data_IF_649652992772
#
_entry.id   IF_649652992772
#
_cell.length_a   1.000
_cell.length_b   1.000
_cell.length_c   1.000
_cell.angle_alpha   90.00
_cell.angle_beta   90.00
_cell.angle_gamma   90.00
#
_symmetry.space_group_name_H-M   'P 1'
#
loop_
_entity.id
_entity.type
_entity.pdbx_description
1 polymer ?
#
# COMPACT_ATOMS: atom_id res chain seq x y z
N UNK A 1 9.84 -0.97 -15.81
CA UNK A 1 9.81 -2.32 -16.16
C UNK A 1 8.23 -2.48 -17.15
N UNK A 2 7.86 -3.73 -17.97
CA UNK A 2 6.27 -3.53 -18.62
C UNK A 2 5.76 -3.84 -17.18
N UNK A 3 4.04 -3.19 -17.41
CA UNK A 3 3.27 -3.87 -16.43
C UNK A 3 2.87 -5.49 -16.60
N UNK A 4 2.89 -6.67 -15.73
CA UNK A 4 2.18 -7.61 -15.53
C UNK A 4 0.92 -7.93 -14.74
N UNK A 5 0.22 -8.92 -15.44
CA UNK A 5 -0.83 -9.07 -14.49
C UNK A 5 -1.58 -8.59 -13.76
N UNK A 6 -2.35 -9.40 -12.62
CA UNK A 6 -2.66 -8.17 -11.83
C UNK A 6 -4.39 -8.11 -12.45
N UNK A 7 -4.80 -8.83 -13.47
CA UNK A 7 -5.73 -8.66 -14.23
C UNK A 7 -7.65 -8.38 -13.39
N UNK A 8 -7.31 -9.15 -12.74
CA UNK A 8 -8.75 -9.57 -11.49
C UNK A 8 -8.60 -8.08 -10.32
N UNK A 9 -7.22 -7.72 -9.97
CA UNK A 9 -7.40 -6.66 -9.17
C UNK A 9 -8.11 -5.00 -10.00
N UNK A 10 -7.32 -5.20 -11.82
CA UNK A 10 -7.56 -4.08 -12.30
C UNK A 10 -9.25 -4.36 -12.50
N UNK A 11 -9.69 -5.50 -13.00
CA UNK A 11 -11.44 -5.36 -13.09
C UNK A 11 -11.61 -5.11 -11.70
N UNK A 12 -11.98 -6.17 -10.71
CA UNK A 12 -11.96 -5.50 -9.44
C UNK A 12 -12.26 -3.72 -9.15
N UNK A 13 -11.55 -3.10 -9.81
CA UNK A 13 -11.36 -1.96 -9.75
C UNK A 13 -11.91 -1.24 -9.93
N UNK A 14 -12.18 -1.63 -11.56
CA UNK A 14 -13.30 -1.09 -13.00
C UNK A 14 -14.18 -1.16 -12.68
N UNK A 15 -14.66 -2.15 -11.98
CA UNK A 15 -16.32 -2.84 -11.91
C UNK A 15 -16.59 -1.56 -10.53
N UNK A 16 -15.93 -1.79 -9.50
CA UNK A 16 -16.41 -0.42 -8.71
C UNK A 16 -16.63 0.96 -9.69
N UNK A 17 -15.66 1.59 -9.85
CA UNK A 17 -16.17 2.62 -10.84
C UNK A 17 -17.61 2.42 -11.94
N UNK A 18 -16.80 1.29 -12.90
CA UNK A 18 -18.68 0.95 -13.44
C UNK A 18 -20.27 0.90 -12.04
N UNK A 19 -19.89 0.55 -11.16
CA UNK A 19 -21.04 0.94 -10.31
C UNK A 19 -21.01 2.28 -9.87
N UNK A 20 -20.21 3.07 -9.73
CA UNK A 20 -20.68 4.42 -9.29
C UNK A 20 -21.09 5.21 -10.97
N UNK A 21 -20.67 5.07 -11.63
CA UNK A 21 -21.51 5.08 -12.65
C UNK A 21 -22.70 4.73 -13.05
N UNK A 22 -22.86 3.73 -12.75
CA UNK A 22 -24.48 3.05 -13.12
C UNK A 22 -25.26 3.39 -11.89
N UNK A 23 -24.97 3.27 -10.82
CA UNK A 23 -26.07 3.94 -9.92
C UNK A 23 -26.04 5.07 -9.09
N UNK A 24 -25.40 5.91 -9.63
CA UNK A 24 -24.76 7.21 -9.21
C UNK A 24 -24.72 7.55 -7.74
N UNK A 25 -24.05 7.03 -7.28
CA UNK A 25 -23.61 6.93 -5.92
C UNK A 25 -22.17 6.63 -5.76
N UNK A 26 -21.40 7.60 -4.48
CA UNK A 26 -19.95 7.21 -4.34
C UNK A 26 -19.49 5.88 -3.63
N UNK A 27 -18.49 5.20 -4.14
CA UNK A 27 -18.13 4.00 -3.55
C UNK A 27 -16.71 4.44 -2.76
N UNK A 28 -16.75 3.39 -1.57
CA UNK A 28 -14.89 3.16 -0.89
C UNK A 28 -14.69 2.09 -1.07
N UNK A 29 -13.38 2.00 -1.38
CA UNK A 29 -12.56 0.97 -1.79
C UNK A 29 -11.51 1.21 -1.20
N UNK A 30 -10.59 0.08 -0.06
CA UNK A 30 -9.42 0.32 0.25
C UNK A 30 -8.18 -1.06 0.04
N UNK A 31 -7.47 -0.48 -0.48
CA UNK A 31 -6.00 -1.42 -1.50
C UNK A 31 -4.93 -1.32 -0.34
N UNK A 32 -4.66 -2.55 -0.09
CA UNK A 32 -3.18 -2.92 0.67
C UNK A 32 -2.48 -3.77 0.56
N UNK A 33 -1.27 -3.77 0.47
CA UNK A 33 -0.10 -4.53 0.04
C UNK A 33 1.16 -4.05 0.81
N UNK A 34 2.21 -4.76 1.02
CA UNK A 34 3.28 -4.50 1.13
C UNK A 34 4.05 -3.22 0.13
N UNK A 35 5.27 -2.26 1.37
CA UNK A 35 5.70 -1.66 0.13
C UNK A 35 6.57 -2.08 -1.15
N UNK A 36 6.16 -1.61 -1.80
CA UNK A 36 7.06 -1.93 -3.36
C UNK A 36 6.27 -3.18 -4.18
N UNK A 37 5.17 -3.68 -3.80
CA UNK A 37 4.48 -4.76 -4.36
C UNK A 37 3.52 -4.26 -5.60
N UNK A 38 3.49 -2.89 -6.18
CA UNK A 38 3.25 -2.21 -6.99
C UNK A 38 1.56 -1.61 -7.25
N UNK A 39 1.47 -1.50 -5.32
CA UNK A 39 0.08 -0.88 -6.09
C UNK A 39 -0.12 0.65 -6.26
N UNK A 40 0.37 1.85 -6.61
CA UNK A 40 0.22 2.40 -7.28
C UNK A 40 0.35 2.62 -8.30
N UNK A 41 1.36 1.73 -9.22
CA UNK A 41 0.85 1.17 -10.52
C UNK A 41 0.38 0.48 -10.85
N UNK A 42 -0.40 -0.23 -9.64
CA UNK A 42 -1.69 -0.81 -10.26
C UNK A 42 -2.88 0.22 -10.47
N UNK A 43 -3.03 0.66 -9.50
CA UNK A 43 -4.35 1.97 -9.40
C UNK A 43 -4.48 2.88 -10.54
N UNK A 44 -2.87 3.44 -10.75
CA UNK A 44 -2.84 4.09 -12.27
C UNK A 44 -3.12 3.46 -13.18
N UNK A 45 -2.97 2.05 -13.39
CA UNK A 45 -2.93 1.43 -14.73
C UNK A 45 -5.07 0.99 -14.89
N UNK A 46 -5.27 0.74 -13.58
CA UNK A 46 -6.78 0.61 -13.70
C UNK A 46 -7.30 1.41 -14.16
N UNK A 47 -7.09 2.64 -13.87
CA UNK A 47 -7.93 3.80 -14.50
C UNK A 47 -7.50 4.47 -15.53
N UNK A 48 -5.89 4.16 -16.12
CA UNK A 48 -5.85 4.66 -17.18
C UNK A 48 -6.38 4.40 -18.64
N UNK A 49 -6.81 5.32 -19.62
CA UNK A 49 -7.61 5.74 -20.48
C UNK A 49 -9.43 5.44 -20.02
N UNK A 50 -9.50 6.12 -18.71
CA UNK A 50 -11.01 5.54 -18.75
C UNK A 50 -11.33 7.70 -18.89
N UNK A 51 -13.05 7.15 -19.43
CA UNK A 51 -13.36 8.81 -19.49
C UNK A 51 -13.66 9.60 -18.22
N UNK A 52 -13.22 9.51 -17.00
CA UNK A 52 -13.37 10.09 -15.82
C UNK A 52 -12.02 10.95 -15.20
N UNK A 53 -12.53 11.75 -14.43
CA UNK A 53 -11.75 12.13 -13.35
C UNK A 53 -10.53 11.44 -13.03
N UNK A 54 -9.32 11.80 -12.67
CA UNK A 54 -8.30 10.70 -11.55
C UNK A 54 -8.12 11.65 -11.16
N UNK A 55 -7.81 11.55 -9.29
CA UNK A 55 -7.21 12.29 -8.63
C UNK A 55 -6.26 11.63 -7.98
N UNK A 56 -5.05 11.36 -7.93
CA UNK A 56 -3.93 10.77 -6.99
C UNK A 56 -3.78 11.69 -6.13
N UNK A 57 -3.72 11.45 -5.06
CA UNK A 57 -3.32 12.33 -3.44
C UNK A 57 -2.50 11.27 -2.59
N UNK A 58 -1.31 11.69 -2.69
CA UNK A 58 -0.09 11.03 -2.21
C UNK A 58 0.09 12.17 -0.51
N UNK A 59 0.20 11.06 0.46
CA UNK A 59 0.60 11.45 1.99
C UNK A 59 2.01 11.33 2.16
N UNK A 60 2.69 12.02 2.65
CA UNK A 60 4.02 12.04 2.94
C UNK A 60 3.80 11.95 4.23
N UNK A 61 5.33 10.82 4.61
CA UNK A 61 5.60 10.72 6.13
C UNK A 61 5.41 11.70 6.74
N UNK A 62 6.24 12.90 6.02
CA UNK A 62 6.78 13.80 6.95
C UNK A 62 6.46 15.24 6.23
N UNK A 63 5.49 15.90 6.49
CA UNK A 63 4.70 17.18 5.87
C UNK A 63 3.74 17.57 6.75
N UNK A 64 3.71 19.07 6.94
CA UNK A 64 2.74 19.42 7.74
C UNK A 64 1.24 19.83 7.20
N UNK A 65 0.94 19.51 7.72
CA UNK A 65 -0.68 19.62 7.42
C UNK A 65 -1.23 20.90 6.06
N UNK A 66 -0.79 22.39 6.48
CA UNK A 66 -0.81 23.23 5.73
C UNK A 66 -0.25 22.55 4.84
N UNK A 67 1.28 22.22 4.54
CA UNK A 67 1.63 21.49 3.00
C UNK A 67 0.99 20.41 2.23
N UNK A 68 0.18 19.47 3.06
CA UNK A 68 -0.60 18.29 2.62
C UNK A 68 -1.79 19.14 1.78
N UNK A 69 -2.60 19.77 2.46
CA UNK A 69 -3.68 20.51 2.38
C UNK A 69 -3.24 21.49 1.13
N UNK A 70 -2.49 21.74 1.05
CA UNK A 70 -2.41 22.82 -0.48
C UNK A 70 -1.47 22.10 -1.78
N UNK A 71 -0.71 20.96 -1.01
CA UNK A 71 -0.50 20.48 -2.44
C UNK A 71 -1.76 19.68 -3.20
N UNK A 72 -2.90 18.96 -1.82
CA UNK A 72 -3.84 18.10 -2.49
C UNK A 72 -4.88 19.34 -3.41
N UNK A 73 -4.98 20.56 -2.61
CA UNK A 73 -5.73 21.95 -3.40
C UNK A 73 -5.18 22.28 -4.99
N UNK A 74 -3.89 21.81 -5.09
CA UNK A 74 -3.26 22.64 -6.07
C UNK A 74 -3.53 21.16 -7.23
N UNK A 75 -3.33 20.26 -7.31
CA UNK A 75 -3.86 19.21 -8.30
C UNK A 75 -5.43 19.34 -8.09
N UNK A 76 -6.51 19.36 -7.34
CA UNK A 76 -7.93 19.84 -7.69
C UNK A 76 -8.01 20.74 -8.42
N UNK A 77 -7.46 21.64 -8.86
CA UNK A 77 -7.41 23.09 -9.60
C UNK A 77 -6.66 23.11 -10.54
N UNK A 78 -5.98 21.93 -10.73
CA UNK A 78 -5.21 21.41 -12.25
C UNK A 78 -6.44 20.76 -13.03
N UNK A 79 -6.40 19.66 -12.02
CA UNK A 79 -7.55 18.34 -12.89
C UNK A 79 -8.80 18.89 -13.20
N UNK A 80 -9.44 19.82 -12.42
CA UNK A 80 -11.22 20.00 -12.26
C UNK A 80 -11.18 21.38 -13.22
N UNK A 81 -9.98 22.09 -13.44
CA UNK A 81 -9.84 23.71 -14.51
C UNK A 81 -10.19 24.27 -13.53
N UNK A 82 -10.71 24.77 -12.19
CA UNK A 82 -11.27 25.44 -11.65
C UNK A 82 -10.69 27.31 -11.46
N UNK A 83 -11.19 27.96 -12.16
CA UNK A 83 -10.90 29.31 -11.96
C UNK A 83 -10.15 30.20 -10.87
N UNK A 84 -10.53 29.59 -9.11
CA UNK A 84 -9.92 30.09 -8.57
C UNK A 84 -9.47 28.68 -7.46
N UNK A 85 -9.09 28.85 -6.67
CA UNK A 85 -8.77 27.61 -5.66
C UNK A 85 -10.04 28.00 -4.38
N UNK A 86 -10.63 26.79 -4.08
CA UNK A 86 -11.52 27.22 -3.17
C UNK A 86 -10.77 27.27 -1.64
N UNK A 87 -11.46 27.77 -0.93
CA UNK A 87 -10.84 28.16 0.32
C UNK A 87 -11.39 26.86 1.07
N UNK A 88 -9.96 26.13 1.60
CA UNK A 88 -10.24 24.82 2.20
C UNK A 88 -8.95 25.18 3.63
N UNK A 89 -9.00 24.60 4.69
CA UNK A 89 -8.15 24.34 5.92
C UNK A 89 -8.03 22.90 5.82
N UNK A 90 -8.79 21.69 5.98
CA UNK A 90 -8.05 20.24 5.95
C UNK A 90 -8.49 19.78 4.57
N UNK A 91 -7.92 18.16 4.84
CA UNK A 91 -7.88 17.54 3.68
C UNK A 91 -8.83 16.92 3.49
N UNK A 92 -10.27 16.94 4.52
CA UNK A 92 -11.60 16.63 4.42
C UNK A 92 -12.50 17.96 3.58
N UNK A 93 -12.08 19.28 3.63
CA UNK A 93 -12.58 20.04 3.05
C UNK A 93 -12.16 19.68 1.39
N UNK A 94 -10.96 19.71 1.15
CA UNK A 94 -10.69 19.22 -0.23
C UNK A 94 -11.86 18.16 -0.58
N UNK A 95 -11.39 16.99 -0.26
CA UNK A 95 -12.79 16.03 -0.38
C UNK A 95 -13.65 16.47 -0.27
N UNK A 96 -14.62 17.21 0.09
CA UNK A 96 -15.82 17.85 0.53
C UNK A 96 -16.11 18.48 -1.11
N UNK A 97 -14.90 19.09 -1.65
CA UNK A 97 -15.18 20.25 -2.65
C UNK A 97 -14.62 18.97 -3.98
N UNK A 98 -14.40 17.98 -4.06
CA UNK A 98 -13.71 17.19 -5.19
C UNK A 98 -15.35 16.22 -5.05
N UNK A 99 -15.88 15.65 -4.10
CA UNK A 99 -16.96 15.31 -3.63
C UNK A 99 -18.48 15.98 -4.80
N UNK A 100 -18.42 17.23 -4.01
CA UNK A 100 -19.21 18.41 -4.87
C UNK A 100 -19.16 18.47 -6.23
N UNK A 101 -17.83 18.34 -6.77
CA UNK A 101 -17.72 18.49 -8.13
C UNK A 101 -17.75 17.20 -8.68
N UNK A 102 -18.39 16.06 -8.01
CA UNK A 102 -17.93 14.85 -9.29
C UNK A 102 -19.81 14.37 -9.03
N UNK A 103 -20.73 15.52 -8.85
CA UNK A 103 -21.72 15.60 -8.88
C UNK A 103 -22.56 14.99 -10.18
N UNK A 104 -21.98 16.02 -11.64
CA UNK A 104 -22.19 15.73 -12.62
C UNK A 104 -21.33 14.94 -13.57
N UNK A 105 -20.31 14.50 -13.06
CA UNK A 105 -19.81 13.72 -13.80
C UNK A 105 -18.75 12.53 -12.74
N UNK A 106 -18.19 11.37 -13.44
CA UNK A 106 -17.48 10.41 -11.98
C UNK A 106 -16.23 10.91 -11.84
N UNK A 107 -15.25 10.96 -10.66
CA UNK A 107 -14.27 11.29 -10.23
C UNK A 107 -14.00 10.31 -9.61
N UNK A 108 -12.50 9.26 -9.67
CA UNK A 108 -11.63 8.35 -9.30
C UNK A 108 -10.64 9.36 -8.28
N UNK A 109 -10.69 9.00 -6.80
CA UNK A 109 -9.82 9.78 -5.85
C UNK A 109 -8.83 8.80 -5.09
N UNK A 110 -7.65 8.63 -5.52
CA UNK A 110 -6.97 7.75 -5.23
C UNK A 110 -6.36 8.69 -3.69
N UNK A 111 -6.07 7.92 -2.22
CA UNK A 111 -5.48 8.25 -0.92
C UNK A 111 -4.28 7.50 -1.32
N UNK A 112 -2.97 7.74 -1.85
CA UNK A 112 -2.23 6.72 -1.40
C UNK A 112 -1.47 7.17 -0.12
N UNK A 113 -0.81 5.92 0.74
CA UNK A 113 -0.17 6.21 2.08
C UNK A 113 -1.01 6.44 2.57
N UNK A 114 -2.48 6.20 2.71
CA UNK A 114 -3.71 7.05 3.51
C UNK A 114 -3.57 6.84 5.10
N UNK A 115 -2.83 5.82 5.59
CA UNK A 115 -2.17 5.47 7.27
C UNK A 115 -1.31 6.95 7.87
N UNK A 116 -0.67 7.53 6.87
CA UNK A 116 -0.12 8.73 7.77
C UNK A 116 -0.69 9.62 8.00
N UNK A 117 -1.93 9.66 7.49
CA UNK A 117 -2.97 10.83 7.98
C UNK A 117 -3.14 10.63 9.57
N UNK A 118 -3.35 9.26 10.08
CA UNK A 118 -3.64 9.30 11.56
C UNK A 118 -2.56 9.97 12.21
N UNK A 119 -1.70 10.44 12.15
CA UNK A 119 -0.16 11.50 12.70
C UNK A 119 -0.92 12.70 12.14
N UNK A 120 -0.90 12.98 11.33
CA UNK A 120 -1.36 14.51 10.44
C UNK A 120 -2.39 15.31 11.64
N UNK A 121 -3.41 14.32 10.74
CA UNK A 121 -4.92 15.00 11.36
C UNK A 121 -5.42 13.59 12.23
N UNK A 122 -5.27 13.53 13.18
CA UNK A 122 -6.14 12.46 14.03
C UNK A 122 -7.56 12.23 14.13
N UNK A 123 -8.74 13.53 13.78
CA UNK A 123 -9.82 13.58 13.49
C UNK A 123 -9.99 13.30 12.06
N UNK A 124 -9.20 13.06 11.29
CA UNK A 124 -9.38 13.24 9.47
C UNK A 124 -10.28 12.03 9.43
N UNK A 125 -10.46 10.37 10.05
CA UNK A 125 -11.56 9.61 9.79
C UNK A 125 -12.68 9.91 10.43
N UNK A 126 -12.89 10.37 11.73
CA UNK A 126 -14.49 11.12 11.63
C UNK A 126 -14.89 12.12 11.49
N UNK A 127 -14.18 12.99 10.25
CA UNK A 127 -14.83 13.83 9.59
C UNK A 127 -15.06 13.49 8.25
N UNK A 128 -14.07 12.48 8.01
CA UNK A 128 -14.09 11.60 6.53
C UNK A 128 -15.66 11.01 6.17
N UNK A 129 -15.79 10.26 7.66
CA UNK A 129 -17.16 9.30 7.91
C UNK A 129 -18.66 10.42 7.62
N UNK A 130 -18.44 11.50 8.49
CA UNK A 130 -19.45 12.38 8.64
C UNK A 130 -19.53 12.95 7.35
N UNK A 131 -18.84 13.48 6.27
CA UNK A 131 -18.32 13.76 5.03
C UNK A 131 -19.48 12.97 3.97
N UNK A 132 -18.40 11.45 4.07
CA UNK A 132 -19.24 10.28 3.37
C UNK A 132 -20.60 10.02 3.66
N UNK A 133 -21.14 9.74 4.72
CA UNK A 133 -22.44 9.65 5.42
C UNK A 133 -23.04 10.51 4.39
N UNK A 134 -23.01 12.02 4.85
CA UNK A 134 -23.65 13.02 4.07
C UNK A 134 -23.72 13.30 2.29
N UNK A 135 -22.33 12.41 2.04
CA UNK A 135 -22.37 13.13 0.72
C UNK A 135 -22.06 11.93 -0.66
N UNK A 136 -22.31 10.82 -0.06
CA UNK A 136 -22.22 9.14 -1.44
C UNK A 136 -23.53 9.55 -1.95
N UNK A 137 -24.40 9.81 -1.35
CA UNK A 137 -25.67 9.77 -2.69
C UNK A 137 -25.82 10.53 -3.47
N UNK A 138 -25.04 11.62 -2.99
CA UNK A 138 -25.05 12.67 -4.18
C UNK A 138 -23.93 13.24 -5.02
N UNK A 139 -22.58 12.31 -4.89
CA UNK A 139 -22.03 12.42 -5.46
C UNK A 139 -21.42 11.03 -6.47
N UNK A 140 -20.77 11.10 -6.97
CA UNK A 140 -19.99 9.77 -8.46
C UNK A 140 -18.50 9.67 -8.01
N UNK A 141 -18.05 9.53 -7.04
CA UNK A 141 -16.82 9.41 -6.95
C UNK A 141 -16.63 8.05 -6.45
N UNK A 142 -15.40 7.26 -6.89
CA UNK A 142 -14.48 6.17 -6.62
C UNK A 142 -13.68 6.77 -5.51
N UNK A 143 -13.83 6.53 -4.25
CA UNK A 143 -12.74 6.72 -3.70
C UNK A 143 -11.81 5.49 -2.93
N UNK A 144 -10.94 5.63 -3.23
CA UNK A 144 -9.54 4.38 -3.34
C UNK A 144 -8.30 4.97 -2.14
N UNK A 145 -8.53 4.06 -1.00
CA UNK A 145 -7.49 4.43 0.08
C UNK A 145 -6.67 3.05 -0.22
N UNK A 146 -5.29 3.84 -0.01
CA UNK A 146 -4.03 2.85 -0.28
C UNK A 146 -3.35 2.57 0.31
N UNK A 147 -2.20 1.88 1.51
CA UNK A 147 -1.67 1.99 1.74
C UNK A 147 -0.49 1.26 2.17
N UNK A 148 0.36 1.02 2.70
CA UNK A 148 1.52 -0.14 2.69
C UNK A 148 1.30 -0.80 3.94
N UNK A 149 1.30 -0.54 5.43
CA UNK A 149 0.87 -0.39 6.82
C UNK A 149 -0.30 -1.39 6.89
N UNK A 150 -0.18 -2.67 6.79
CA UNK A 150 -1.46 -3.52 6.40
C UNK A 150 -2.68 -3.26 8.01
N UNK A 151 -1.32 -3.69 9.27
CA UNK A 151 -2.21 -3.67 10.88
C UNK A 151 -2.97 -1.67 11.00
N UNK A 152 -2.55 -1.08 10.02
CA UNK A 152 -3.09 0.58 10.48
C UNK A 152 -4.26 0.69 9.75
N UNK A 153 -4.20 -0.27 8.41
CA UNK A 153 -5.64 -0.21 7.55
C UNK A 153 -6.41 -0.93 7.80
N UNK A 154 -6.28 -2.31 8.67
CA UNK A 154 -6.71 -2.66 9.13
C UNK A 154 -7.47 -2.32 10.45
N UNK A 155 -6.89 -1.60 11.33
CA UNK A 155 -7.34 -0.78 12.39
C UNK A 155 -8.23 0.34 12.07
N UNK A 156 -8.01 0.46 10.86
CA UNK A 156 -8.94 2.03 10.34
C UNK A 156 -10.54 1.57 10.01
N UNK A 157 -10.40 0.30 9.38
CA UNK A 157 -11.45 -0.19 7.95
C UNK A 157 -11.86 -1.50 8.46
N UNK A 158 -11.03 -2.32 9.26
CA UNK A 158 -11.93 -3.53 10.05
C UNK A 158 -12.39 -3.46 11.59
N UNK A 159 -11.79 -2.50 12.53
CA UNK A 159 -12.16 -2.11 13.69
C UNK A 159 -13.37 -1.77 13.86
N UNK A 160 -14.66 -2.40 14.56
CA UNK A 160 -16.01 -2.21 14.59
C UNK A 160 -15.99 -0.34 15.42
N UNK A 161 -15.03 -0.27 16.78
CA UNK A 161 -15.18 1.08 17.18
C UNK A 161 -14.76 2.21 16.14
N UNK A 162 -13.85 2.19 14.91
CA UNK A 162 -13.31 2.77 14.20
C UNK A 162 -14.44 3.33 13.56
N UNK A 163 -14.87 4.58 13.23
CA UNK A 163 -15.43 5.83 12.25
C UNK A 163 -15.52 5.20 10.74
N UNK A 164 -14.89 4.51 10.13
CA UNK A 164 -15.04 4.14 8.51
C UNK A 164 -15.54 2.53 8.92
N UNK A 165 -15.85 1.74 10.01
CA UNK A 165 -15.82 0.12 9.90
C UNK A 165 -17.25 0.02 9.03
N UNK A 166 -17.57 -0.72 8.19
CA UNK A 166 -18.81 -1.31 7.48
C UNK A 166 -18.96 -0.25 6.23
N UNK A 167 -17.76 0.95 5.74
CA UNK A 167 -18.76 1.56 4.42
C UNK A 167 -17.62 1.71 3.62
N UNK A 168 -16.31 0.11 3.39
CA UNK A 168 -15.66 -0.35 2.45
C UNK A 168 -16.80 -1.00 1.60
N UNK A 169 -16.67 -0.58 0.16
CA UNK A 169 -17.68 -1.36 -0.75
C UNK A 169 -16.94 -2.36 -1.01
N UNK A 170 -15.96 -2.43 -1.07
CA UNK A 170 -14.52 -3.59 -1.57
C UNK A 170 -13.46 -3.24 -0.69
N UNK A 171 -12.31 -4.40 -0.03
CA UNK A 171 -11.06 -4.65 0.43
C UNK A 171 -10.12 -5.33 -0.21
N UNK A 172 -9.08 -5.05 -0.93
CA UNK A 172 -8.35 -5.64 -1.42
C UNK A 172 -6.85 -6.00 -0.88
N UNK A 173 -6.47 -7.25 -0.65
CA UNK A 173 -4.69 -7.28 -0.45
C UNK A 173 -3.77 -7.48 -1.55
N UNK A 174 -3.32 -6.88 -2.49
CA UNK A 174 -2.04 -7.10 -2.94
C UNK A 174 -1.19 -7.69 -2.19
N UNK A 175 -1.31 -8.92 -3.19
CA UNK A 175 -0.01 -9.86 -2.31
C UNK A 175 0.91 -9.62 -3.83
N UNK A 176 2.37 -10.04 -3.26
CA UNK A 176 3.50 -10.16 -4.26
C UNK A 176 3.13 -11.47 -5.23
N UNK A 177 3.34 -11.32 -6.63
CA UNK A 177 3.48 -12.36 -7.59
C UNK A 177 4.09 -13.81 -7.40
N UNK A 178 2.62 -14.29 -7.35
CA UNK A 178 3.07 -16.02 -6.81
C UNK A 178 3.48 -16.52 -8.28
N UNK A 179 3.76 -17.92 -7.74
CA UNK A 179 4.73 -18.61 -8.81
C UNK A 179 4.36 -18.88 -10.56
N UNK A 180 2.98 -18.74 -10.42
CA UNK A 180 2.34 -18.42 -12.18
C UNK A 180 2.63 -17.22 -12.41
N UNK A 181 2.74 -16.25 -12.18
CA UNK A 181 3.09 -14.52 -12.72
C UNK A 181 4.24 -14.90 -12.85
N UNK A 182 5.30 -15.40 -11.96
CA UNK A 182 6.89 -15.57 -12.43
C UNK A 182 7.50 -16.02 -13.63
N UNK A 183 6.30 -17.24 -13.72
CA UNK A 183 6.92 -17.92 -14.99
C UNK A 183 6.70 -17.23 -16.28
N UNK A 184 4.99 -16.18 -16.22
CA UNK A 184 5.18 -15.12 -17.39
C UNK A 184 5.83 -14.23 -17.92
N UNK A 185 6.03 -13.55 -15.97
CA UNK A 185 7.17 -12.45 -15.96
C UNK A 185 8.41 -12.93 -16.38
N UNK A 186 9.17 -13.92 -16.30
CA UNK A 186 10.65 -14.30 -16.93
C UNK A 186 10.56 -15.57 -18.31
N UNK A 187 9.72 -15.57 -18.76
CA UNK A 187 8.99 -16.17 -19.89
C UNK A 187 8.68 -14.34 -20.85
N UNK A 188 8.75 -13.57 -20.20
CA UNK A 188 8.70 -12.26 -20.96
C UNK A 188 9.87 -11.51 -21.14
N UNK A 189 10.66 -11.41 -19.98
CA UNK A 189 11.59 -10.64 -19.46
C UNK A 189 12.83 -11.16 -19.95
N UNK A 190 12.97 -12.85 -19.96
CA UNK A 190 14.21 -14.12 -20.04
C UNK A 190 13.67 -14.65 -20.20
N UNK A 191 13.21 -14.95 -21.90
CA UNK A 191 12.72 -15.99 -22.78
C UNK A 191 14.02 -17.20 -22.15
N UNK A 192 15.34 -17.12 -22.44
CA UNK A 192 16.53 -18.14 -22.32
C UNK A 192 16.48 -19.05 -21.29
N UNK A 193 15.95 -18.06 -19.82
CA UNK A 193 16.25 -18.44 -18.35
C UNK A 193 15.70 -20.05 -18.20
N UNK A 194 16.63 -20.76 -17.59
CA UNK A 194 16.26 -22.00 -17.00
C UNK A 194 15.09 -21.91 -15.74
N UNK A 195 14.36 -22.89 -15.37
CA UNK A 195 13.66 -23.26 -14.18
C UNK A 195 14.61 -22.98 -12.54
N UNK A 196 15.92 -22.94 -12.52
CA UNK A 196 16.71 -22.52 -11.77
C UNK A 196 16.75 -20.97 -11.65
N UNK A 197 16.75 -20.56 -13.19
CA UNK A 197 17.15 -18.97 -12.40
C UNK A 197 15.52 -18.28 -12.06
N UNK A 198 14.76 -19.36 -12.90
CA UNK A 198 12.87 -18.32 -12.09
C UNK A 198 13.17 -18.74 -10.55
N UNK A 199 13.50 -19.80 -10.25
CA UNK A 199 13.51 -20.20 -8.92
C UNK A 199 14.32 -19.33 -7.81
N UNK A 200 15.65 -19.16 -8.78
CA UNK A 200 16.41 -18.13 -7.81
C UNK A 200 15.81 -16.64 -8.03
N UNK A 201 15.84 -16.52 -9.00
CA UNK A 201 15.17 -14.84 -8.86
C UNK A 201 13.80 -14.60 -7.83
N UNK A 202 12.81 -15.83 -7.90
CA UNK A 202 11.71 -15.83 -6.98
C UNK A 202 12.14 -15.64 -5.64
N UNK A 203 12.91 -16.51 -5.22
CA UNK A 203 13.49 -16.91 -3.80
C UNK A 203 13.93 -15.74 -3.40
N UNK A 204 15.35 -14.97 -4.30
CA UNK A 204 15.59 -13.89 -4.24
C UNK A 204 14.40 -12.40 -3.78
N UNK A 205 13.59 -12.28 -4.82
CA UNK A 205 12.89 -11.25 -4.35
C UNK A 205 11.50 -11.12 -4.12
N UNK A 206 10.94 -12.64 -3.85
CA UNK A 206 9.58 -13.04 -3.22
C UNK A 206 8.76 -12.65 -3.77
N UNK A 207 8.67 -12.37 -5.00
CA UNK A 207 7.57 -11.99 -5.98
C UNK A 207 7.23 -10.88 -5.89
N UNK A 208 8.26 -9.86 -5.05
CA UNK A 208 7.87 -8.20 -5.09
C UNK A 208 8.02 -7.33 -6.42
N UNK A 209 7.25 -6.76 -6.88
CA UNK A 209 7.12 -6.41 -8.33
C UNK A 209 8.64 -5.67 -8.28
N UNK A 210 9.04 -4.37 -7.15
CA UNK A 210 10.16 -3.55 -7.42
C UNK A 210 11.33 -4.33 -7.41
N UNK A 211 11.50 -5.63 -6.85
CA UNK A 211 12.52 -6.49 -6.84
C UNK A 211 12.87 -6.71 -7.92
N UNK A 212 11.61 -7.86 -8.68
CA UNK A 212 12.24 -7.85 -10.17
C UNK A 212 12.55 -6.89 -10.91
N UNK A 213 11.95 -5.79 -11.25
CA UNK A 213 12.15 -4.84 -11.67
C UNK A 213 13.82 -4.11 -11.91
N UNK A 214 13.99 -3.96 -10.51
CA UNK A 214 15.86 -4.07 -10.45
C UNK A 214 16.70 -4.91 -10.74
N UNK A 215 15.94 -6.14 -10.38
CA UNK A 215 16.95 -7.10 -11.14
C UNK A 215 16.99 -7.30 -12.50
N UNK A 216 15.94 -6.90 -13.00
CA UNK A 216 15.68 -6.76 -14.59
C UNK A 216 16.65 -5.35 -15.55
N UNK A 217 16.39 -4.60 -14.31
CA UNK A 217 17.06 -3.35 -14.99
C UNK A 217 18.63 -3.72 -15.02
N UNK A 218 19.02 -4.02 -13.88
CA UNK A 218 20.50 -4.25 -13.58
C UNK A 218 20.66 -5.86 -14.81
N UNK A 219 19.58 -6.37 -15.43
CA UNK A 219 20.03 -7.58 -16.56
C UNK A 219 20.55 -9.01 -15.68
N UNK A 220 19.99 -8.72 -14.51
CA UNK A 220 20.45 -9.88 -13.76
C UNK A 220 19.60 -11.25 -13.14
N UNK A 221 18.66 -11.21 -14.69
CA UNK A 221 17.48 -12.56 -14.18
C UNK A 221 18.15 -14.15 -14.53
N UNK A 222 19.60 -13.82 -14.39
CA UNK A 222 20.18 -15.80 -14.80
C UNK A 222 20.02 -15.53 -13.02
N UNK A 223 20.50 -17.09 -12.68
CA UNK A 223 21.12 -17.67 -11.28
C UNK A 223 22.30 -17.24 -10.83
N UNK A 224 23.42 -16.61 -11.64
CA UNK A 224 24.68 -16.78 -11.40
C UNK A 224 25.13 -15.04 -11.17
N UNK A 225 24.08 -14.53 -12.37
CA UNK A 225 24.02 -12.78 -11.71
C UNK A 225 23.57 -12.53 -10.83
N UNK A 226 22.13 -13.04 -11.02
CA UNK A 226 21.72 -12.54 -9.41
C UNK A 226 22.06 -12.77 -7.96
N UNK A 227 22.76 -13.65 -8.25
CA UNK A 227 23.55 -14.05 -6.69
C UNK A 227 25.00 -13.15 -7.03
N UNK A 228 25.11 -13.05 -8.14
CA UNK A 228 26.46 -11.91 -8.08
C UNK A 228 26.12 -10.43 -7.91
N UNK A 229 25.63 -10.35 -8.19
CA UNK A 229 24.49 -8.81 -8.36
C UNK A 229 24.57 -8.87 -7.09
N UNK A 230 23.27 -9.92 -6.09
CA UNK A 230 23.17 -9.75 -4.88
C UNK A 230 24.16 -9.07 -3.91
N UNK A 231 25.46 -10.60 -3.61
CA UNK A 231 26.85 -10.16 -3.08
C UNK A 231 27.44 -9.19 -3.58
N UNK A 232 27.31 -8.21 -4.64
CA UNK A 232 28.12 -6.79 -5.05
C UNK A 232 27.85 -5.47 -4.00
N UNK A 233 28.35 -4.83 -4.64
CA UNK A 233 28.34 -3.41 -3.99
C UNK A 233 26.87 -2.79 -4.51
N UNK A 234 26.36 -3.02 -5.72
CA UNK A 234 25.32 -2.17 -6.29
C UNK A 234 24.02 -3.35 -5.30
N UNK A 235 24.03 -4.12 -5.22
CA UNK A 235 23.17 -5.30 -4.50
C UNK A 235 22.97 -4.95 -3.50
N UNK A 236 23.64 -4.25 -2.97
CA UNK A 236 23.80 -4.21 -0.70
C UNK A 236 22.49 -3.64 -0.70
N UNK A 237 21.51 -3.01 -1.11
CA UNK A 237 20.37 -2.15 -1.01
C UNK A 237 19.65 -3.22 -0.67
N UNK A 238 19.17 -4.30 -1.47
CA UNK A 238 18.48 -5.50 -1.25
C UNK A 238 18.86 -6.41 0.30
N UNK A 239 20.40 -6.34 0.62
CA UNK A 239 20.47 -7.06 1.44
C UNK A 239 19.74 -6.56 2.77
N UNK A 240 20.01 -4.80 2.89
CA UNK A 240 19.91 -4.28 3.74
C UNK A 240 17.60 -3.70 3.64
N UNK A 241 17.60 -4.14 2.78
CA UNK A 241 16.01 -4.36 2.82
C UNK A 241 14.85 -5.17 3.90
N UNK A 242 15.18 -6.07 3.94
CA UNK A 242 15.10 -7.29 5.03
C UNK A 242 14.71 -6.28 6.31
N UNK A 243 15.91 -5.57 6.83
CA UNK A 243 15.74 -5.12 8.05
C UNK A 243 15.20 -3.90 8.13
N UNK A 244 14.96 -3.16 7.15
CA UNK A 244 14.02 -1.90 6.99
C UNK A 244 12.91 -1.85 6.62
N UNK A 245 12.32 -3.54 6.10
CA UNK A 245 11.00 -3.67 6.15
C UNK A 245 10.88 -4.40 7.51
N UNK A 246 11.26 -5.10 8.30
CA UNK A 246 11.04 -5.50 9.23
C UNK A 246 10.93 -4.27 10.65
N UNK A 247 11.67 -3.13 10.49
CA UNK A 247 11.95 -1.86 11.00
C UNK A 247 10.17 -1.10 10.80
N UNK A 248 9.67 -0.60 9.47
CA UNK A 248 9.19 0.21 9.32
C UNK A 248 7.40 -0.75 9.05
N UNK A 249 7.46 -2.10 8.72
CA UNK A 249 5.98 -2.89 8.71
C UNK A 249 5.79 -3.20 10.16
N UNK A 250 6.75 -3.71 10.64
CA UNK A 250 6.07 -4.01 12.24
C UNK A 250 6.59 -3.12 13.55
N UNK A 251 7.04 -1.61 12.87
CA UNK A 251 7.43 -0.76 13.52
C UNK A 251 8.31 -1.45 14.84
N UNK A 252 9.37 -1.88 15.10
CA UNK A 252 10.18 -2.49 15.49
C UNK A 252 11.55 -1.86 15.86
N UNK A 253 11.32 -1.16 16.89
CA UNK A 253 12.02 0.51 17.08
C UNK A 253 12.42 -0.70 18.16
N UNK A 254 12.42 -1.50 18.58
CA UNK A 254 13.21 -2.10 19.78
C UNK A 254 14.12 -3.44 19.43
N UNK A 255 15.50 -3.38 20.10
CA UNK A 255 15.95 -3.97 19.71
C UNK A 255 16.13 -5.59 20.23
N UNK A 256 15.13 -5.92 20.82
CA UNK A 256 14.60 -6.93 20.99
C UNK A 256 14.17 -7.96 20.17
N UNK A 257 13.13 -7.36 19.50
CA UNK A 257 12.94 -7.60 18.23
C UNK A 257 13.34 -8.27 17.27
N UNK A 258 15.08 -7.47 17.10
CA UNK A 258 15.85 -8.19 16.07
C UNK A 258 16.65 -8.55 16.65
N UNK A 259 16.36 -9.08 18.10
CA UNK A 259 17.60 -10.60 18.14
C UNK A 259 16.76 -11.69 18.83
N UNK A 260 15.29 -11.42 18.61
CA UNK A 260 14.27 -12.47 18.30
C UNK A 260 14.36 -12.97 17.29
N UNK A 261 14.20 -12.22 16.40
CA UNK A 261 14.44 -13.24 14.89
C UNK A 261 15.86 -13.68 14.48
N UNK A 262 17.39 -13.08 15.23
CA UNK A 262 18.46 -13.79 14.77
C UNK A 262 18.33 -15.18 15.66
N UNK A 263 17.53 -15.09 16.59
CA UNK A 263 17.45 -16.34 17.53
C UNK A 263 16.68 -17.36 17.08
N UNK A 264 15.64 -16.79 16.01
CA UNK A 264 14.81 -18.22 15.34
C UNK A 264 15.42 -18.52 13.99
N UNK A 265 16.20 -17.10 13.61
CA UNK A 265 17.15 -17.51 12.24
C UNK A 265 18.74 -18.76 12.44
N UNK A 266 19.14 -18.93 13.83
CA UNK A 266 19.70 -19.42 14.09
C UNK A 266 19.14 -20.74 14.61
N UNK A 267 17.64 -21.12 14.69
CA UNK A 267 17.20 -22.27 14.97
C UNK A 267 16.44 -22.75 15.85
N UNK A 268 16.50 -21.87 17.03
CA UNK A 268 15.64 -21.64 18.17
C UNK A 268 14.36 -21.30 17.85
N UNK A 269 13.36 -22.28 18.30
CA UNK A 269 11.71 -22.40 18.38
C UNK A 269 11.29 -22.41 19.87
N UNK A 270 12.17 -22.66 20.35
CA UNK A 270 11.05 -22.73 21.61
C UNK A 270 11.38 -21.27 22.40
N UNK A 271 9.96 -20.98 23.15
CA UNK A 271 10.28 -19.88 24.19
C UNK A 271 10.84 -19.72 25.24
N UNK A 272 11.58 -20.39 25.80
CA UNK A 272 12.46 -20.57 26.61
C UNK A 272 13.97 -20.18 26.16
N UNK A 273 14.29 -21.04 24.67
CA UNK A 273 15.32 -20.16 24.33
C UNK A 273 15.47 -19.08 23.50
N UNK A 274 14.10 -19.08 23.26
CA UNK A 274 13.91 -16.72 23.00
C UNK A 274 14.13 -16.11 23.96
N UNK A 275 14.04 -16.51 25.10
CA UNK A 275 13.82 -15.52 26.45
C UNK A 275 15.05 -15.44 26.75
N UNK A 276 16.11 -16.14 26.92
CA UNK A 276 17.52 -16.33 27.44
C UNK A 276 18.73 -15.39 26.71
N UNK A 277 18.92 -14.89 27.65
CA UNK A 277 19.60 -13.67 27.25
C UNK A 277 18.69 -12.23 26.60
N UNK A 278 17.99 -12.39 26.61
CA UNK A 278 17.51 -11.11 26.24
C UNK A 278 17.31 -9.60 27.48
N UNK A 279 17.96 -8.92 27.43
CA UNK A 279 17.81 -7.60 28.18
C UNK A 279 16.35 -7.32 28.47
N UNK A 280 15.98 -7.25 29.70
CA UNK A 280 14.93 -6.22 29.83
C UNK A 280 13.43 -7.53 30.44
N UNK A 281 13.58 -8.23 31.71
CA UNK A 281 12.25 -9.09 32.30
C UNK A 281 11.40 -7.87 32.17
N UNK A 282 10.35 -7.90 31.40
CA UNK A 282 9.00 -7.01 31.08
C UNK A 282 8.23 -7.87 31.54
N UNK A 283 8.07 -8.32 33.02
CA UNK A 283 6.71 -8.62 33.55
C UNK A 283 5.33 -8.14 32.82
N UNK A 284 5.45 -7.07 32.62
CA UNK A 284 3.53 -6.74 31.99
C UNK A 284 3.90 -7.04 30.67
N UNK A 285 4.91 -6.93 29.76
CA UNK A 285 4.83 -7.40 28.09
C UNK A 285 4.21 -8.92 27.68
N UNK A 286 4.16 -9.68 28.67
CA UNK A 286 4.57 -10.40 27.95
C UNK A 286 3.41 -11.40 27.06
N UNK A 287 1.91 -10.65 27.48
CA UNK A 287 0.99 -10.88 26.72
C UNK A 287 0.50 -10.68 25.57
N UNK A 288 1.26 -9.08 25.23
CA UNK A 288 1.30 -8.62 24.10
C UNK A 288 1.81 -9.28 22.98
N UNK A 289 3.39 -9.56 23.34
CA UNK A 289 4.13 -10.67 22.61
C UNK A 289 3.42 -12.07 22.16
N UNK A 290 2.50 -12.87 23.31
CA UNK A 290 2.15 -14.01 22.94
C UNK A 290 0.88 -13.74 21.93
N UNK A 291 0.08 -12.49 22.21
CA UNK A 291 -1.08 -12.27 21.13
C UNK A 291 -0.39 -12.03 20.04
N UNK A 292 0.50 -11.05 19.68
CA UNK A 292 0.93 -10.93 18.14
C UNK A 292 1.38 -11.81 17.89
N UNK A 293 2.17 -13.00 18.43
CA UNK A 293 2.74 -14.62 17.69
C UNK A 293 1.48 -15.40 17.78
N UNK A 294 0.62 -15.62 17.70
CA UNK A 294 -0.89 -16.36 18.23
C UNK A 294 -2.28 -15.71 16.97
N UNK A 295 -1.72 -14.65 16.42
CA UNK A 295 -2.29 -13.68 15.49
C UNK A 295 -1.95 -13.96 13.84
#
# INVERSE_FOLDING_TARGET
>A
MQFFGRTEEIKRLQNQLSAVQSQHESRMVCLMGRRRVGKTTLLLKAFENKSCLVLYLYVPNRCTLNELVRAWLDQVVEIFKLPFPPAVQTPTDVLQVVMHLSKDAPCVIIIDECQELNQMDPAFWGKLQQLWDRCRQSSRTLLVMSGSIISALEDIFGNNSKPLYGRLNDQMMLMPFGPSDMCTIMGTLAPLASDLDLLTVYAMTGGVAKYIELLDEAQCLTQEKAVSYFFSNAGSWLRSEGERFLSNEFRFESPIYMELLRKIARGRSKWTELQDGTPGKVAGRQETVKAEMNG
#
